data_IF_209542715550
#
_entry.id   IF_209542715550
#
_cell.length_a   1.000
_cell.length_b   1.000
_cell.length_c   1.000
_cell.angle_alpha   90.00
_cell.angle_beta   90.00
_cell.angle_gamma   90.00
#
_symmetry.space_group_name_H-M   'P 1'
#
loop_
_entity.id
_entity.type
_entity.pdbx_description
1 polymer ?
#
# COMPACT_ATOMS: atom_id res chain seq x y z
N UNK A 1 0.11 31.52 -19.08
CA UNK A 1 -0.88 30.34 -18.38
C UNK A 1 -0.06 30.15 -17.24
N UNK A 2 -0.53 30.05 -16.23
CA UNK A 2 0.46 29.39 -14.78
C UNK A 2 0.15 28.09 -14.37
N UNK A 3 1.09 27.29 -14.83
CA UNK A 3 1.35 25.80 -14.32
C UNK A 3 1.42 25.32 -12.98
N UNK A 4 1.10 24.07 -12.53
CA UNK A 4 0.39 23.51 -11.21
C UNK A 4 1.16 22.28 -11.29
N UNK A 5 1.72 21.61 -10.34
CA UNK A 5 1.57 20.28 -10.18
C UNK A 5 0.64 19.85 -8.75
N UNK A 6 -0.49 19.01 -9.78
CA UNK A 6 -1.54 18.02 -8.91
C UNK A 6 -1.24 17.12 -8.34
N UNK A 7 -1.14 16.26 -7.04
CA UNK A 7 -1.05 15.24 -6.31
C UNK A 7 -2.20 14.22 -6.25
N UNK A 8 -2.19 13.61 -7.42
CA UNK A 8 -3.43 13.10 -7.76
C UNK A 8 -3.56 11.50 -7.64
N UNK A 9 -3.89 11.10 -6.34
CA UNK A 9 -3.98 9.71 -6.21
C UNK A 9 -5.39 9.09 -6.24
N UNK A 10 -6.07 9.94 -7.52
CA UNK A 10 -7.49 9.28 -8.24
C UNK A 10 -8.26 8.55 -7.26
N UNK A 11 -8.36 9.11 -6.12
CA UNK A 11 -9.61 9.64 -4.68
C UNK A 11 -10.27 10.94 -5.21
N UNK A 12 -11.60 10.66 -4.31
CA UNK A 12 -12.59 11.94 -4.23
C UNK A 12 -11.68 13.54 -4.14
N UNK A 13 -11.02 13.46 -3.20
CA UNK A 13 -10.51 14.47 -2.54
C UNK A 13 -9.63 15.09 -3.47
N UNK A 14 -8.33 14.50 -3.96
CA UNK A 14 -7.44 14.70 -4.76
C UNK A 14 -8.58 15.02 -6.17
N UNK A 15 -9.09 14.56 -6.77
CA UNK A 15 -9.91 15.04 -8.40
C UNK A 15 -10.62 16.17 -7.77
N UNK A 16 -11.52 16.54 -6.50
CA UNK A 16 -12.33 17.77 -6.38
C UNK A 16 -10.88 19.10 -6.62
N UNK A 17 -10.08 18.57 -5.48
CA UNK A 17 -8.87 19.76 -5.50
C UNK A 17 -8.50 19.73 -6.68
N UNK A 18 -8.00 19.14 -7.74
CA UNK A 18 -7.71 19.23 -8.95
C UNK A 18 -8.31 20.09 -10.07
N UNK A 19 -10.11 19.46 -9.89
CA UNK A 19 -10.71 19.98 -10.63
C UNK A 19 -11.10 21.49 -10.44
N UNK A 20 -11.27 22.45 -9.26
CA UNK A 20 -11.49 23.32 -8.56
C UNK A 20 -10.35 24.63 -9.35
N UNK A 21 -9.26 23.41 -9.47
CA UNK A 21 -7.82 24.44 -9.78
C UNK A 21 -8.14 24.51 -11.28
N UNK A 22 -8.59 23.58 -12.50
CA UNK A 22 -8.67 23.60 -13.50
C UNK A 22 -9.54 24.88 -13.86
N UNK A 23 -10.73 25.06 -13.15
CA UNK A 23 -11.65 25.89 -13.41
C UNK A 23 -11.12 27.35 -13.44
N UNK A 24 -10.34 27.39 -12.82
CA UNK A 24 -9.47 28.83 -12.65
C UNK A 24 -8.92 28.97 -13.96
N UNK A 25 -8.77 28.35 -15.03
CA UNK A 25 -8.04 28.12 -15.90
C UNK A 25 -6.17 27.85 -15.71
N UNK A 26 -5.68 27.44 -14.66
CA UNK A 26 -4.49 26.78 -14.35
C UNK A 26 -4.39 26.02 -14.89
N UNK A 27 -3.31 25.70 -15.88
CA UNK A 27 -2.29 24.57 -16.44
C UNK A 27 -1.86 23.51 -15.82
N UNK A 28 -2.26 21.91 -15.41
CA UNK A 28 -1.76 20.96 -14.35
C UNK A 28 -1.37 19.86 -15.09
N UNK A 29 0.12 19.74 -14.50
CA UNK A 29 0.72 18.40 -14.18
C UNK A 29 0.09 17.79 -13.50
N UNK A 30 -0.22 16.34 -13.45
CA UNK A 30 -0.44 15.15 -12.35
C UNK A 30 0.49 14.58 -11.87
N UNK A 31 0.84 14.50 -10.81
CA UNK A 31 1.64 13.15 -10.41
C UNK A 31 1.20 12.25 -9.01
N UNK A 32 1.28 10.98 -9.21
CA UNK A 32 0.27 9.80 -8.68
C UNK A 32 1.87 8.78 -8.12
N UNK A 33 2.49 8.65 -6.69
CA UNK A 33 3.08 7.48 -6.28
C UNK A 33 2.53 6.29 -6.13
N UNK A 34 3.04 5.48 -6.37
CA UNK A 34 2.86 4.03 -6.51
C UNK A 34 3.90 3.00 -5.53
N UNK A 35 3.65 2.75 -4.65
CA UNK A 35 4.14 1.37 -3.74
C UNK A 35 3.65 0.15 -3.79
N UNK A 36 3.91 -0.59 -3.32
CA UNK A 36 3.70 -1.99 -3.20
C UNK A 36 2.73 -2.22 -1.83
N UNK A 37 2.27 -0.97 -0.95
CA UNK A 37 1.15 -1.20 0.35
C UNK A 37 0.13 -0.39 -0.74
N UNK A 38 -0.08 0.06 -1.61
CA UNK A 38 -0.99 0.21 -2.18
C UNK A 38 -2.12 -0.61 -2.50
N UNK A 39 -3.46 -0.43 -1.72
CA UNK A 39 -4.58 -1.41 -2.14
C UNK A 39 -5.18 -1.11 -3.71
N UNK A 40 -4.82 0.05 -4.15
CA UNK A 40 -5.77 0.29 -5.35
C UNK A 40 -5.17 -0.57 -6.33
N UNK A 41 -4.45 -1.82 -6.11
CA UNK A 41 -3.90 -2.60 -7.23
C UNK A 41 -4.48 -4.22 -7.09
N UNK A 42 -6.23 -4.08 -6.71
CA UNK A 42 -6.41 -5.25 -6.96
C UNK A 42 -6.42 -5.75 -8.48
N UNK A 43 -5.86 -7.22 -8.73
CA UNK A 43 -6.07 -7.61 -10.26
C UNK A 43 -4.59 -6.84 -11.21
N UNK A 44 -3.48 -7.07 -10.75
CA UNK A 44 -2.37 -6.86 -11.83
C UNK A 44 -2.46 -5.41 -12.83
N UNK A 45 -3.27 -4.73 -12.58
CA UNK A 45 -3.27 -3.31 -13.25
C UNK A 45 -2.41 -2.21 -12.30
N UNK A 46 -2.05 -1.50 -12.58
CA UNK A 46 -0.98 -0.98 -12.02
C UNK A 46 -2.24 1.06 -11.54
N UNK A 47 -2.04 1.53 -10.67
CA UNK A 47 -3.11 2.38 -10.36
C UNK A 47 -3.67 2.89 -11.16
N UNK A 48 -4.86 2.33 -11.11
CA UNK A 48 -5.87 2.54 -12.31
C UNK A 48 -6.75 4.04 -11.84
N UNK A 49 -7.20 4.18 -10.79
CA UNK A 49 -7.75 5.25 -10.29
C UNK A 49 -7.16 6.67 -10.73
N UNK A 50 -5.57 6.85 -10.64
CA UNK A 50 -4.85 7.76 -10.85
C UNK A 50 -5.07 8.40 -12.16
N UNK A 51 -4.70 7.07 -12.95
CA UNK A 51 -4.87 7.18 -14.26
C UNK A 51 -6.18 7.56 -14.68
N UNK A 52 -7.14 6.79 -14.64
CA UNK A 52 -8.30 7.15 -15.03
C UNK A 52 -9.03 8.68 -15.06
N UNK A 53 -8.42 9.23 -13.53
CA UNK A 53 -8.97 10.42 -12.98
C UNK A 53 -8.05 11.55 -14.18
N UNK A 54 -6.53 11.50 -14.61
CA UNK A 54 -6.26 11.96 -15.12
C UNK A 54 -6.65 12.27 -16.37
N UNK A 55 -7.23 10.85 -17.06
CA UNK A 55 -7.41 10.98 -18.42
C UNK A 55 -9.22 11.39 -18.28
N UNK A 56 -10.39 11.78 -16.87
CA UNK A 56 -10.87 12.40 -17.38
C UNK A 56 -10.91 14.02 -17.41
N UNK A 57 -10.07 14.26 -16.28
CA UNK A 57 -9.65 15.95 -16.29
C UNK A 57 -8.31 16.32 -17.28
N UNK A 58 -8.37 15.39 -18.34
CA UNK A 58 -7.84 15.46 -19.84
C UNK A 58 -6.75 16.59 -18.86
N UNK A 59 -5.22 15.85 -18.03
CA UNK A 59 -4.15 16.47 -17.68
C UNK A 59 -3.49 15.13 -17.52
N UNK A 60 -2.50 15.34 -18.33
CA UNK A 60 -0.49 14.72 -18.26
C UNK A 60 -0.68 14.24 -16.77
N UNK A 61 -0.17 12.54 -16.89
CA UNK A 61 0.23 12.08 -15.39
C UNK A 61 1.39 11.29 -15.73
N UNK A 62 2.12 11.79 -14.42
CA UNK A 62 3.54 11.04 -14.47
C UNK A 62 3.23 9.91 -13.29
N UNK A 63 3.85 8.89 -13.33
CA UNK A 63 3.42 7.84 -12.07
C UNK A 63 5.00 7.22 -11.76
N UNK A 64 4.96 7.86 -10.07
CA UNK A 64 6.48 7.30 -9.87
C UNK A 64 5.83 5.80 -9.11
N UNK A 65 6.77 5.09 -9.61
CA UNK A 65 6.87 3.43 -8.75
C UNK A 65 8.08 4.08 -7.71
N UNK A 66 7.73 4.20 -6.31
CA UNK A 66 8.73 4.66 -5.11
C UNK A 66 8.73 3.39 -3.97
N UNK A 67 8.29 2.40 -4.42
CA UNK A 67 8.38 1.51 -3.04
C UNK A 67 9.36 0.93 -2.87
N UNK A 68 11.18 1.03 -3.29
CA UNK A 68 12.09 0.21 -3.17
C UNK A 68 12.65 1.63 -2.11
N UNK A 69 12.39 2.83 -2.15
CA UNK A 69 13.00 3.98 -1.41
C UNK A 69 11.95 3.98 0.14
N UNK A 70 10.82 3.94 -0.12
CA UNK A 70 10.20 3.92 0.71
C UNK A 70 9.97 2.49 1.83
N UNK A 71 10.80 1.54 1.49
CA UNK A 71 10.85 0.57 2.50
C UNK A 71 11.86 1.14 3.51
N UNK A 72 13.20 2.30 2.96
CA UNK A 72 13.82 2.64 4.65
C UNK A 72 12.83 3.89 5.35
N UNK A 73 11.91 4.06 4.57
CA UNK A 73 10.92 5.16 5.61
C UNK A 73 10.23 3.91 6.42
N UNK A 74 9.78 2.96 5.99
CA UNK A 74 9.15 2.17 7.36
C UNK A 74 10.11 1.40 8.16
N UNK A 75 11.46 1.24 7.88
CA UNK A 75 12.10 0.19 8.73
C UNK A 75 12.62 1.23 9.57
N UNK A 76 13.09 2.81 9.64
CA UNK A 76 12.95 3.88 10.41
C UNK A 76 12.34 5.40 10.23
N UNK A 77 11.32 5.29 10.12
CA UNK A 77 10.40 6.59 10.48
C UNK A 77 11.14 7.53 11.02
N UNK A 78 11.19 8.73 10.98
CA UNK A 78 11.42 9.68 11.63
C UNK A 78 10.71 10.45 12.73
N UNK A 79 9.34 10.27 12.25
CA UNK A 79 7.93 10.60 13.18
C UNK A 79 7.15 9.21 13.79
N UNK A 80 7.95 8.35 13.74
CA UNK A 80 7.03 7.30 14.06
C UNK A 80 6.10 6.97 13.24
N UNK A 81 5.12 5.72 14.05
CA UNK A 81 3.78 4.79 13.54
C UNK A 81 2.70 5.41 13.83
N UNK A 82 1.57 5.32 13.40
CA UNK A 82 0.41 5.31 13.72
C UNK A 82 0.10 4.08 14.49
N UNK A 83 -1.42 3.62 14.65
CA UNK A 83 -1.62 2.15 15.41
C UNK A 83 -1.09 1.41 14.50
N UNK A 84 -0.57 1.13 13.77
CA UNK A 84 0.43 0.10 13.19
C UNK A 84 1.57 0.14 12.79
N UNK A 85 1.92 -0.37 11.53
CA UNK A 85 3.41 -0.01 9.99
C UNK A 85 2.88 1.41 9.80
N UNK A 86 1.98 2.23 9.75
CA UNK A 86 1.48 2.93 8.89
C UNK A 86 2.66 4.47 9.19
N UNK A 87 3.71 4.75 8.44
CA UNK A 87 4.62 5.78 8.70
C UNK A 87 3.78 7.11 8.08
N UNK A 88 2.50 7.52 8.34
CA UNK A 88 2.05 8.46 7.51
C UNK A 88 2.35 9.58 7.28
N UNK A 89 2.81 10.72 7.76
CA UNK A 89 3.96 11.69 7.79
C UNK A 89 5.18 11.73 7.25
N UNK A 90 5.94 10.85 7.17
CA UNK A 90 7.21 10.86 7.23
C UNK A 90 6.72 10.09 5.09
N UNK A 91 5.43 9.17 4.77
CA UNK A 91 4.84 9.00 3.66
C UNK A 91 5.07 10.30 2.76
N UNK A 92 4.09 10.99 3.61
CA UNK A 92 3.73 12.96 2.72
C UNK A 92 4.64 13.47 2.59
N UNK A 93 5.93 13.53 3.73
CA UNK A 93 7.50 14.22 3.44
C UNK A 93 7.96 13.59 2.18
N UNK A 94 7.74 12.48 2.51
CA UNK A 94 8.78 11.60 1.01
C UNK A 94 8.25 12.13 -0.22
N UNK A 95 6.82 12.21 -0.34
CA UNK A 95 6.08 11.93 -1.35
C UNK A 95 5.84 13.47 -1.62
N UNK A 96 6.03 14.50 -0.81
CA UNK A 96 6.05 15.91 -1.15
C UNK A 96 7.38 16.51 -1.86
N UNK A 97 8.38 15.74 -1.24
CA UNK A 97 9.82 16.02 -1.63
C UNK A 97 9.71 15.44 -3.14
N UNK A 98 9.74 14.36 -3.80
CA UNK A 98 9.77 13.86 -4.71
C UNK A 98 9.01 14.89 -5.85
N UNK A 99 7.60 15.16 -5.85
CA UNK A 99 6.47 16.15 -6.38
C UNK A 99 7.52 17.54 -5.94
N UNK A 100 8.23 18.16 -5.55
CA UNK A 100 8.98 19.63 -5.25
C UNK A 100 10.32 19.63 -6.60
N UNK A 101 10.52 17.91 -6.34
CA UNK A 101 11.69 17.75 -7.28
C UNK A 101 11.52 18.22 -9.22
N UNK A 102 10.11 17.85 -9.34
CA UNK A 102 9.01 17.43 -10.09
C UNK A 102 8.68 18.90 -10.96
N UNK A 103 8.05 19.38 -9.56
CA UNK A 103 7.65 20.72 -9.76
C UNK A 103 8.95 21.50 -10.63
N UNK A 104 10.07 22.16 -10.01
CA UNK A 104 11.23 22.28 -10.22
C UNK A 104 11.68 22.00 -11.59
N UNK A 105 11.55 20.50 -11.86
CA UNK A 105 11.91 20.30 -13.54
C UNK A 105 10.93 20.79 -14.22
N UNK A 106 9.81 20.63 -14.05
CA UNK A 106 8.96 21.53 -14.91
C UNK A 106 8.67 23.10 -15.30
N UNK A 107 8.96 24.16 -14.29
CA UNK A 107 8.81 25.20 -13.89
C UNK A 107 7.64 25.39 -13.42
N UNK A 108 7.27 24.30 -12.64
CA UNK A 108 5.88 25.07 -12.26
C UNK A 108 5.48 25.86 -10.69
N UNK A 109 5.12 26.53 -10.33
CA UNK A 109 5.73 27.49 -9.27
C UNK A 109 4.99 27.17 -8.01
N UNK A 110 3.94 25.87 -8.27
CA UNK A 110 3.36 25.51 -6.68
C UNK A 110 2.70 24.05 -6.63
N UNK A 111 2.39 23.31 -5.92
CA UNK A 111 1.51 22.10 -5.85
C UNK A 111 0.24 22.46 -5.42
N UNK A 112 -0.68 21.27 -6.20
CA UNK A 112 -1.95 21.24 -5.26
C UNK A 112 -1.86 19.90 -4.88
N UNK A 113 -2.63 20.06 -3.81
CA UNK A 113 -3.07 18.43 -3.16
C UNK A 113 -4.72 18.76 -2.74
N UNK A 114 -5.02 17.19 -2.42
CA UNK A 114 -6.49 17.37 -1.74
C UNK A 114 -6.49 16.75 -0.37
N UNK A 115 -5.44 17.76 0.36
CA UNK A 115 -5.47 17.14 1.63
C UNK A 115 -6.77 18.27 2.90
N UNK A 116 -7.51 17.64 3.58
CA UNK A 116 -8.46 18.37 3.86
C UNK A 116 -8.50 18.50 5.17
N UNK A 117 -7.97 19.53 6.17
CA UNK A 117 -7.84 19.70 7.70
C UNK A 117 -8.26 18.63 8.56
N UNK A 118 -7.80 17.79 9.50
CA UNK A 118 -8.28 17.21 10.44
C UNK A 118 -9.17 16.00 9.77
N UNK A 119 -9.44 15.59 8.65
CA UNK A 119 -9.45 14.38 8.23
C UNK A 119 -8.88 13.77 8.02
N UNK A 120 -8.01 13.12 8.27
CA UNK A 120 -6.67 11.92 8.77
C UNK A 120 -6.20 12.69 9.88
N UNK A 121 -5.87 11.59 10.85
CA UNK A 121 -5.46 11.94 12.25
C UNK A 121 -3.98 12.22 12.01
N UNK A 122 -3.19 11.32 11.69
CA UNK A 122 -1.85 11.32 11.34
C UNK A 122 -1.00 12.18 10.59
N UNK A 123 -2.15 12.52 9.60
CA UNK A 123 -0.93 13.08 8.15
C UNK A 123 -1.82 14.72 7.87
N UNK A 124 -2.79 14.69 8.19
CA UNK A 124 -3.76 16.38 7.59
C UNK A 124 -3.92 17.09 9.48
N UNK A 125 -3.11 16.82 10.15
CA UNK A 125 -3.57 17.23 11.30
C UNK A 125 -2.76 19.12 11.32
N UNK A 126 -2.97 20.24 11.74
CA UNK A 126 -2.40 21.11 11.35
C UNK A 126 -0.57 21.32 11.43
N UNK A 127 -0.25 20.52 12.74
CA UNK A 127 0.91 20.73 12.86
C UNK A 127 1.75 20.16 11.85
N UNK A 128 0.89 18.47 11.88
CA UNK A 128 1.65 17.10 10.51
C UNK A 128 1.92 18.18 9.14
N UNK A 129 1.03 19.00 8.58
CA UNK A 129 0.85 19.61 7.63
C UNK A 129 1.92 20.66 7.51
N UNK A 130 1.81 21.55 8.23
CA UNK A 130 3.48 22.51 8.74
C UNK A 130 4.59 21.57 8.57
N UNK A 131 4.90 20.06 9.31
CA UNK A 131 5.82 19.52 9.22
C UNK A 131 5.92 19.38 7.78
N UNK A 132 5.09 18.78 7.22
CA UNK A 132 5.19 18.70 5.61
C UNK A 132 5.66 19.39 4.79
N UNK A 133 5.53 20.23 4.95
CA UNK A 133 5.82 21.48 4.16
C UNK A 133 6.99 21.63 4.84
N UNK A 134 7.33 22.38 6.13
CA UNK A 134 8.81 22.23 6.07
C UNK A 134 10.06 21.10 5.90
N UNK A 135 9.81 20.15 5.87
CA UNK A 135 10.81 19.24 5.55
C UNK A 135 10.58 18.88 4.01
N UNK A 136 9.42 19.18 3.36
CA UNK A 136 9.57 19.24 2.16
C UNK A 136 10.12 20.41 1.48
N UNK A 137 10.37 21.14 2.06
CA UNK A 137 10.92 22.53 1.49
C UNK A 137 9.46 23.03 0.73
N UNK A 138 8.46 23.15 0.63
CA UNK A 138 7.32 23.69 0.12
C UNK A 138 6.45 24.57 0.87
N UNK A 139 7.51 25.31 2.35
CA UNK A 139 6.40 26.23 2.49
C UNK A 139 5.92 27.30 1.89
N UNK A 140 4.41 27.46 1.93
CA UNK A 140 3.50 28.40 1.28
C UNK A 140 3.16 28.29 -0.50
N UNK A 141 4.08 26.76 -0.81
CA UNK A 141 3.69 26.67 -2.15
C UNK A 141 2.98 25.29 -2.10
N UNK A 142 2.04 24.74 -1.51
CA UNK A 142 1.07 23.94 -1.06
C UNK A 142 -0.22 24.23 -0.76
N UNK A 143 -1.04 24.09 -1.96
CA UNK A 143 -2.32 25.20 -2.61
C UNK A 143 -3.26 23.59 -1.65
N UNK A 144 -4.11 23.62 -1.01
CA UNK A 144 -5.36 22.79 -0.56
C UNK A 144 -6.76 23.69 -0.36
N UNK A 145 -7.20 23.41 -1.68
CA UNK A 145 -8.39 24.00 -2.38
C UNK A 145 -9.54 23.70 -1.60
N UNK A 146 -9.45 22.47 -0.72
CA UNK A 146 -10.90 22.32 -0.43
C UNK A 146 -10.76 22.43 1.36
N UNK A 147 -9.75 23.31 1.74
CA UNK A 147 -9.52 23.66 3.23
C UNK A 147 -9.14 24.89 3.28
N UNK A 148 -8.87 25.46 2.33
CA UNK A 148 -7.97 26.75 2.08
C UNK A 148 -8.34 27.50 2.92
N UNK A 149 -9.65 28.22 3.27
CA UNK A 149 -10.07 28.96 4.48
C UNK A 149 -9.33 28.69 5.81
N UNK A 150 -8.90 28.03 5.72
CA UNK A 150 -8.32 27.45 7.50
C UNK A 150 -7.14 27.46 7.69
N UNK A 151 -6.27 28.12 6.48
CA UNK A 151 -4.48 28.01 6.96
C UNK A 151 -4.34 29.80 6.13
N UNK A 152 -3.30 30.29 6.22
CA UNK A 152 -2.70 31.67 5.59
C UNK A 152 -2.50 31.02 4.03
N UNK A 153 -2.88 32.60 3.37
CA UNK A 153 -2.94 32.26 1.60
C UNK A 153 -1.70 31.76 1.30
N UNK A 154 -1.48 30.92 0.49
CA UNK A 154 -0.27 30.42 -0.09
C UNK A 154 0.29 31.79 -0.78
N UNK A 155 1.38 30.94 -1.56
CA UNK A 155 2.24 32.46 -2.42
C UNK A 155 1.19 32.60 -4.23
N UNK A 156 0.65 30.98 -4.41
CA UNK A 156 -0.19 31.67 -5.93
C UNK A 156 -1.63 32.10 -5.57
N UNK A 157 -2.31 32.43 -4.15
CA UNK A 157 -3.15 32.74 -3.70
C UNK A 157 -3.25 34.52 -3.82
N UNK A 158 -1.82 34.71 -2.78
CA UNK A 158 -1.35 36.14 -2.48
C UNK A 158 -0.67 36.74 -4.07
N UNK A 159 -0.32 36.54 -4.96
CA UNK A 159 0.11 36.84 -5.92
C UNK A 159 -0.53 36.57 -7.19
N UNK A 160 -2.18 35.98 -7.27
CA UNK A 160 -3.19 35.96 -7.83
C UNK A 160 -3.65 35.27 -9.02
N UNK A 161 -2.51 34.18 -9.00
CA UNK A 161 -2.31 32.90 -9.78
C UNK A 161 -3.52 32.43 -9.84
N UNK A 162 -4.15 31.97 -8.47
CA UNK A 162 -5.16 31.49 -8.35
C UNK A 162 -6.39 32.38 -7.19
N UNK A 163 -7.51 32.52 -7.33
CA UNK A 163 -8.52 32.82 -6.82
C UNK A 163 -9.28 32.23 -5.66
N UNK A 164 -8.51 32.27 -4.29
CA UNK A 164 -8.78 32.03 -2.69
C UNK A 164 -10.37 32.31 -3.15
N UNK A 165 -10.85 33.02 -3.46
CA UNK A 165 -12.21 33.25 -2.91
C UNK A 165 -14.01 31.68 -3.68
N UNK A 166 -13.17 31.53 -4.60
CA UNK A 166 -13.37 30.75 -5.54
C UNK A 166 -12.90 28.83 -4.39
N UNK A 167 -12.76 28.94 -3.58
CA UNK A 167 -12.36 27.90 -2.43
C UNK A 167 -13.03 27.67 -1.01
N UNK A 168 -12.64 26.69 -0.69
CA UNK A 168 -13.60 25.95 0.30
C UNK A 168 -13.37 25.89 1.99
N UNK A 169 -14.08 25.76 2.88
CA UNK A 169 -13.66 25.84 4.17
C UNK A 169 -14.29 24.14 4.83
N UNK A 170 -13.86 23.03 4.21
CA UNK A 170 -14.03 21.93 4.82
C UNK A 170 -12.64 21.14 5.78
N UNK A 171 -13.34 20.96 6.78
CA UNK A 171 -12.60 20.47 7.50
C UNK A 171 -13.54 18.91 8.42
N UNK A 172 -12.23 18.51 9.00
CA UNK A 172 -12.89 17.54 9.71
C UNK A 172 -13.04 15.69 9.32
N UNK A 173 -13.77 14.90 9.83
CA UNK A 173 -13.86 13.55 9.07
C UNK A 173 -14.95 13.05 8.16
N UNK A 174 -15.92 14.11 7.91
CA UNK A 174 -16.80 13.62 7.51
C UNK A 174 -16.71 14.31 6.05
N UNK A 175 -17.11 13.10 4.97
CA UNK A 175 -16.86 12.89 3.47
C UNK A 175 -18.44 13.39 3.16
N UNK A 176 -19.03 13.70 3.68
CA UNK A 176 -20.42 14.82 2.99
C UNK A 176 -20.48 15.92 2.29
N UNK A 177 -19.50 16.93 2.36
CA UNK A 177 -19.23 17.55 1.52
C UNK A 177 -18.62 17.82 0.61
N UNK A 178 -17.77 16.99 0.38
CA UNK A 178 -17.00 16.46 -0.82
C UNK A 178 -18.05 15.83 -1.94
N UNK A 179 -18.55 14.60 -0.84
CA UNK A 179 -19.60 13.68 -1.93
C UNK A 179 -20.64 14.63 -2.65
N UNK A 180 -21.58 15.75 -2.22
CA UNK A 180 -22.12 16.55 -2.22
C UNK A 180 -21.38 17.94 -3.31
N UNK A 181 -20.56 18.03 -3.59
CA UNK A 181 -19.11 19.00 -4.26
C UNK A 181 -19.18 18.11 -5.51
N UNK A 182 -19.19 16.28 -5.31
CA UNK A 182 -18.80 15.72 -6.62
C UNK A 182 -20.17 15.61 -7.51
N UNK A 183 -21.01 15.61 -6.71
CA UNK A 183 -22.83 15.33 -7.18
C UNK A 183 -22.46 16.75 -8.52
N UNK A 184 -22.38 18.13 -7.23
CA UNK A 184 -22.96 19.29 -8.42
C UNK A 184 -21.66 19.61 -9.77
N UNK A 185 -20.61 19.37 -9.18
CA UNK A 185 -19.54 18.72 -10.77
C UNK A 185 -19.45 17.84 -11.31
N UNK A 186 -20.44 17.06 -11.39
CA UNK A 186 -20.98 16.13 -12.48
C UNK A 186 -19.99 14.76 -11.99
N UNK A 187 -19.21 14.84 -10.81
CA UNK A 187 -17.95 13.59 -10.56
C UNK A 187 -18.90 12.55 -10.15
N UNK A 188 -19.38 11.36 -10.77
CA UNK A 188 -20.14 10.45 -10.19
C UNK A 188 -19.27 9.25 -10.63
N UNK A 189 -18.30 9.01 -10.92
CA UNK A 189 -17.27 7.86 -10.98
C UNK A 189 -16.39 7.95 -10.72
N UNK A 190 -16.07 7.93 -9.20
CA UNK A 190 -14.58 7.73 -7.92
C UNK A 190 -14.85 6.45 -7.21
N UNK A 191 -13.34 6.31 -6.78
CA UNK A 191 -13.20 5.00 -6.36
C UNK A 191 -13.88 5.12 -4.77
N UNK A 192 -15.44 4.17 -4.55
CA UNK A 192 -15.41 4.36 -3.09
C UNK A 192 -14.42 4.10 -1.78
N UNK A 193 -14.12 4.77 -1.21
CA UNK A 193 -13.26 4.77 -0.13
C UNK A 193 -12.54 3.87 -0.26
N UNK A 194 -11.51 3.72 -0.43
CA UNK A 194 -10.86 2.36 -0.51
C UNK A 194 -10.25 1.85 0.74
N UNK A 195 -9.83 1.33 1.68
CA UNK A 195 -9.59 1.00 3.25
C UNK A 195 -8.50 1.32 2.69
N UNK A 196 -7.48 2.12 3.38
CA UNK A 196 -6.39 2.49 3.76
C UNK A 196 -5.16 2.31 2.57
N UNK A 197 -3.62 2.51 3.50
CA UNK A 197 -2.39 1.20 2.72
C UNK A 197 -2.47 0.20 4.04
N UNK A 198 -1.99 -1.08 2.86
CA UNK A 198 -1.83 -1.75 3.84
C UNK A 198 -1.00 -1.74 4.78
N UNK A 199 -0.44 -1.17 5.39
CA UNK A 199 0.79 -0.67 6.45
C UNK A 199 -0.29 -0.51 8.15
N UNK A 200 -1.76 0.12 7.59
CA UNK A 200 -2.71 0.11 8.45
C UNK A 200 -3.53 -1.31 8.29
N UNK A 201 -3.37 -2.35 7.93
CA UNK A 201 -4.25 -3.22 8.51
C UNK A 201 -3.03 -3.95 9.29
N UNK A 202 -3.92 -4.49 10.70
CA UNK A 202 -2.93 -5.26 12.06
C UNK A 202 -2.30 -6.21 11.38
N UNK A 203 -2.89 -7.37 10.58
CA UNK A 203 -2.20 -8.58 10.40
C UNK A 203 -1.02 -8.41 8.96
N UNK A 204 -1.49 -7.73 8.32
CA UNK A 204 -0.12 -6.85 7.23
C UNK A 204 0.94 -6.33 8.06
N UNK A 205 0.77 -5.55 9.11
CA UNK A 205 1.85 -4.92 9.80
C UNK A 205 2.63 -6.01 10.43
N UNK A 206 2.32 -6.64 11.09
CA UNK A 206 2.50 -7.87 11.77
C UNK A 206 3.54 -8.73 10.78
N UNK A 207 3.02 -8.96 9.62
CA UNK A 207 3.72 -10.03 9.12
C UNK A 207 4.58 -9.10 8.51
N UNK A 208 4.71 -7.56 7.89
CA UNK A 208 6.19 -6.21 7.82
C UNK A 208 7.12 -6.83 9.01
N UNK A 209 6.24 -6.64 10.22
CA UNK A 209 7.43 -7.09 11.54
C UNK A 209 8.31 -8.08 11.38
N UNK A 210 7.35 -9.11 11.32
CA UNK A 210 8.34 -10.69 11.13
C UNK A 210 9.09 -10.42 10.09
N UNK A 211 9.10 -9.93 8.87
CA UNK A 211 9.49 -9.28 7.64
C UNK A 211 10.82 -9.18 8.10
N UNK A 212 10.79 -7.60 8.15
CA UNK A 212 11.54 -6.71 9.22
C UNK A 212 13.02 -7.25 9.88
N UNK A 213 12.36 -8.04 10.95
CA UNK A 213 13.13 -8.56 12.12
C UNK A 213 13.64 -9.74 11.30
N UNK A 214 13.11 -10.95 10.65
CA UNK A 214 13.93 -12.04 9.89
C UNK A 214 14.60 -11.54 9.02
N UNK A 215 14.67 -10.64 7.58
CA UNK A 215 15.22 -10.35 7.21
C UNK A 215 15.25 -8.90 6.49
N UNK A 216 16.14 -7.97 7.37
CA UNK A 216 16.41 -6.60 6.94
C UNK A 216 16.52 -6.13 5.73
N UNK A 217 16.92 -6.99 4.67
CA UNK A 217 17.57 -6.80 3.48
C UNK A 217 16.51 -7.20 2.62
N UNK A 218 15.20 -7.29 3.17
CA UNK A 218 14.02 -7.57 2.56
C UNK A 218 13.78 -7.09 0.95
N UNK A 219 13.32 -7.94 -0.52
CA UNK A 219 12.86 -7.67 -1.78
C UNK A 219 11.00 -7.29 -1.76
N UNK A 220 11.34 -6.09 -2.69
CA UNK A 220 9.80 -6.25 -3.29
C UNK A 220 9.33 -7.87 -3.35
N UNK A 221 9.78 -8.94 -3.72
CA UNK A 221 8.72 -10.02 -4.12
C UNK A 221 8.44 -10.91 -2.51
N UNK A 222 9.52 -10.67 -1.97
CA UNK A 222 9.56 -10.86 -0.23
C UNK A 222 8.01 -9.94 0.39
N UNK A 223 7.84 -9.16 0.28
CA UNK A 223 6.72 -8.17 0.38
C UNK A 223 5.47 -8.25 -0.16
N UNK A 224 5.61 -8.54 -1.40
CA UNK A 224 4.59 -9.04 -2.00
C UNK A 224 3.89 -11.00 -1.88
N UNK A 225 4.55 -11.20 -1.44
CA UNK A 225 4.60 -12.78 -0.75
C UNK A 225 3.51 -12.37 0.89
N UNK A 226 4.05 -11.23 1.11
CA UNK A 226 2.94 -10.82 2.56
C UNK A 226 1.41 -10.79 2.50
N UNK A 227 1.43 -10.61 1.04
CA UNK A 227 -0.14 -10.11 0.70
C UNK A 227 -1.16 -11.58 0.29
N UNK A 228 -0.43 -12.78 0.32
CA UNK A 228 -1.10 -13.79 0.15
C UNK A 228 -1.22 -15.09 1.44
N UNK A 229 -1.63 -15.69 1.25
CA UNK A 229 -1.36 -16.80 2.13
C UNK A 229 -2.32 -16.52 3.30
N UNK A 230 -1.69 -17.87 4.37
CA UNK A 230 -1.88 -17.82 6.06
C UNK A 230 -0.16 -18.07 6.19
N UNK A 231 0.39 -17.23 7.22
CA UNK A 231 1.69 -17.00 7.55
C UNK A 231 1.97 -17.24 8.67
N UNK A 232 3.24 -18.64 8.75
CA UNK A 232 3.95 -19.25 9.88
C UNK A 232 5.45 -19.16 9.81
N UNK A 233 5.62 -18.76 10.65
CA UNK A 233 7.01 -18.94 11.56
C UNK A 233 7.48 -20.34 12.46
N UNK A 234 8.30 -21.19 11.78
CA UNK A 234 8.17 -22.26 11.80
C UNK A 234 9.93 -22.83 12.74
N UNK A 235 10.72 -21.41 12.62
CA UNK A 235 11.69 -21.19 13.17
C UNK A 235 12.71 -20.16 12.85
N UNK A 236 13.03 -19.37 13.51
CA UNK A 236 13.89 -17.86 13.44
C UNK A 236 14.43 -17.66 11.89
N UNK A 237 14.93 -19.24 11.13
CA UNK A 237 15.38 -19.27 9.57
C UNK A 237 14.00 -19.78 8.77
N UNK A 238 12.67 -20.24 8.87
CA UNK A 238 12.08 -21.20 8.17
C UNK A 238 10.53 -20.31 8.63
N UNK A 239 9.88 -19.80 7.27
CA UNK A 239 8.77 -19.47 6.82
C UNK A 239 8.11 -20.40 5.88
N UNK A 240 6.61 -20.43 6.43
CA UNK A 240 5.40 -21.00 5.94
C UNK A 240 4.28 -19.95 5.19
N UNK A 241 4.46 -20.06 4.21
CA UNK A 241 2.99 -19.50 3.09
C UNK A 241 2.34 -20.37 2.68
N UNK A 242 1.19 -20.12 3.55
CA UNK A 242 -0.18 -21.23 2.55
C UNK A 242 -1.17 -20.64 2.11
N UNK A 243 -1.57 -20.92 0.69
CA UNK A 243 -2.40 -20.37 -0.09
C UNK A 243 -4.26 -20.58 0.70
N UNK A 244 -4.65 -19.70 0.44
CA UNK A 244 -6.14 -19.56 1.35
C UNK A 244 -7.48 -20.09 -0.04
N UNK A 245 -7.00 -19.84 -1.12
CA UNK A 245 -7.77 -20.70 -2.70
C UNK A 245 -7.07 -21.00 -3.81
N UNK A 246 -7.37 -21.11 -4.56
CA UNK A 246 -6.77 -21.79 -5.95
C UNK A 246 -6.25 -20.51 -6.95
N UNK A 247 -6.51 -19.02 -6.54
CA UNK A 247 -5.58 -17.65 -7.08
C UNK A 247 -5.07 -17.29 -6.19
N UNK A 248 -4.69 -17.56 -4.98
CA UNK A 248 -3.68 -17.35 -4.22
C UNK A 248 -2.25 -18.58 -4.29
N UNK A 249 -2.34 -19.58 -4.52
CA UNK A 249 -2.02 -20.82 -4.90
C UNK A 249 -0.76 -20.39 -6.29
N UNK A 250 -1.93 -20.29 -6.87
CA UNK A 250 -1.02 -19.69 -8.61
C UNK A 250 -0.09 -18.53 -8.14
N UNK A 251 -0.29 -17.81 -7.79
CA UNK A 251 0.14 -16.21 -7.15
C UNK A 251 1.53 -17.05 -6.70
N UNK A 252 1.47 -17.55 -5.79
CA UNK A 252 2.62 -17.75 -4.73
C UNK A 252 3.65 -18.60 -5.46
N UNK A 253 3.05 -19.62 -6.13
CA UNK A 253 3.99 -20.44 -7.55
C UNK A 253 4.60 -19.21 -8.20
N UNK A 254 4.32 -18.40 -8.35
CA UNK A 254 4.48 -17.52 -9.37
C UNK A 254 5.87 -15.93 -8.39
N UNK A 255 5.58 -16.06 -7.60
CA UNK A 255 6.33 -15.31 -6.40
C UNK A 255 7.53 -16.30 -6.03
N UNK A 256 7.26 -17.67 -6.17
CA UNK A 256 8.80 -18.07 -5.62
C UNK A 256 10.47 -18.23 -6.19
N UNK A 257 11.19 -18.70 -5.28
CA UNK A 257 12.62 -17.87 -6.06
C UNK A 257 13.25 -19.52 -5.46
N UNK A 258 14.76 -19.17 -6.38
CA UNK A 258 15.17 -20.27 -6.30
C UNK A 258 15.46 -20.72 -5.08
N UNK A 259 15.94 -21.57 -4.58
CA UNK A 259 15.92 -22.34 -3.14
C UNK A 259 14.78 -22.49 -2.32
N UNK A 260 13.35 -22.24 -2.78
CA UNK A 260 12.00 -21.73 -1.96
C UNK A 260 11.68 -23.64 -1.91
N UNK A 261 11.07 -24.14 -1.26
CA UNK A 261 10.41 -25.16 -0.96
C UNK A 261 8.80 -25.09 -1.01
N UNK A 262 8.20 -26.07 -1.90
CA UNK A 262 7.25 -25.96 -2.43
C UNK A 262 6.35 -26.96 -1.75
N UNK A 263 5.22 -27.24 -1.05
CA UNK A 263 4.27 -28.70 -0.43
C UNK A 263 2.88 -28.44 -0.96
N UNK A 264 2.71 -29.54 -1.47
CA UNK A 264 1.35 -30.05 -1.51
C UNK A 264 0.94 -31.21 -1.57
N UNK A 265 -0.33 -30.97 -1.20
CA UNK A 265 -0.91 -32.84 -1.09
C UNK A 265 -0.61 -33.32 -2.13
N UNK A 266 -0.65 -34.52 -2.58
CA UNK A 266 -0.86 -35.64 -3.40
C UNK A 266 -2.13 -35.95 -3.32
N UNK A 267 -2.75 -36.68 -2.31
CA UNK A 267 -4.10 -37.41 -2.49
C UNK A 267 -4.97 -36.82 -2.28
N UNK A 268 -4.93 -35.76 -2.14
CA UNK A 268 -6.06 -34.70 -1.70
C UNK A 268 -6.18 -33.66 -2.40
N UNK A 269 -7.59 -32.72 -2.71
CA UNK A 269 -7.56 -31.22 -2.52
C UNK A 269 -6.92 -30.72 -1.63
N UNK A 270 -6.08 -29.65 -1.33
CA UNK A 270 -5.75 -28.73 -0.57
C UNK A 270 -4.68 -28.01 -1.38
N UNK A 271 -3.97 -26.41 -0.04
CA UNK A 271 -3.64 -25.50 -0.60
C UNK A 271 -1.99 -25.82 -1.18
N UNK A 272 -1.45 -25.22 -1.66
CA UNK A 272 -0.20 -25.20 -2.24
C UNK A 272 0.76 -24.05 -0.76
N UNK A 273 1.76 -24.43 -0.02
CA UNK A 273 2.46 -23.87 0.70
C UNK A 273 3.79 -23.31 0.24
N UNK A 274 4.71 -22.56 0.27
CA UNK A 274 6.07 -21.89 -0.34
C UNK A 274 6.52 -21.72 1.38
N UNK A 275 6.99 -22.75 1.29
CA UNK A 275 8.67 -22.61 2.45
C UNK A 275 9.57 -21.90 1.88
N UNK A 276 10.37 -20.66 2.61
CA UNK A 276 11.42 -19.81 2.62
C UNK A 276 12.31 -19.70 3.45
N UNK A 277 13.21 -20.11 2.89
CA UNK A 277 14.49 -20.30 4.04
C UNK A 277 14.96 -21.33 4.51
N UNK A 278 15.29 -21.68 5.57
CA UNK A 278 16.28 -22.86 5.97
C UNK A 278 15.52 -23.46 6.95
N UNK A 279 15.34 -24.55 5.69
CA UNK A 279 14.42 -25.91 7.11
C UNK A 279 15.03 -27.34 7.58
N UNK A 280 15.05 -27.63 8.51
CA UNK A 280 15.36 -28.96 9.23
C UNK A 280 14.38 -30.10 9.04
N UNK A 281 14.54 -31.18 9.25
CA UNK A 281 13.71 -31.94 9.59
C UNK A 281 12.38 -32.09 10.48
N UNK A 282 12.38 -31.44 11.72
CA UNK A 282 11.37 -30.67 12.24
C UNK A 282 10.57 -29.80 11.81
N UNK A 283 10.86 -28.72 11.04
CA UNK A 283 10.19 -27.76 10.33
C UNK A 283 9.71 -28.01 8.89
N UNK A 284 10.13 -29.09 8.49
CA UNK A 284 9.83 -29.46 7.32
C UNK A 284 8.34 -31.05 7.61
N UNK A 285 8.54 -31.34 8.61
CA UNK A 285 7.31 -31.96 9.64
C UNK A 285 6.10 -31.20 9.97
N UNK A 286 6.51 -30.08 10.36
CA UNK A 286 5.61 -29.01 10.91
C UNK A 286 4.89 -28.19 10.00
N UNK A 287 5.86 -27.90 8.59
CA UNK A 287 4.89 -27.14 7.47
C UNK A 287 4.11 -28.41 7.08
N UNK A 288 4.24 -29.63 7.13
CA UNK A 288 3.82 -31.18 6.31
C UNK A 288 2.16 -30.95 7.16
N UNK A 289 2.43 -31.08 7.98
CA UNK A 289 1.03 -30.89 9.05
C UNK A 289 0.62 -30.01 9.01
N UNK A 290 0.70 -28.89 8.81
CA UNK A 290 0.16 -27.06 8.48
C UNK A 290 -0.71 -27.66 6.83
N UNK A 291 0.19 -28.30 6.11
CA UNK A 291 -0.63 -28.38 4.66
C UNK A 291 -1.27 -29.42 4.87
N UNK A 292 -1.66 -30.53 5.36
CA UNK A 292 -2.03 -31.96 5.60
C UNK A 292 -3.91 -31.28 6.56
N UNK A 293 -3.57 -30.14 7.46
CA UNK A 293 -4.93 -29.94 8.66
C UNK A 293 -5.30 -29.03 7.50
N UNK A 294 -4.91 -27.90 6.43
CA UNK A 294 -5.88 -27.30 5.74
C UNK A 294 -6.17 -28.07 4.20
N UNK A 295 -6.06 -29.19 3.90
CA UNK A 295 -6.44 -30.19 3.11
C UNK A 295 -7.40 -30.96 3.25
N UNK A 296 -8.65 -30.99 2.16
CA UNK A 296 -9.58 -31.85 2.31
C UNK A 296 -9.45 -33.47 2.87
N UNK A 297 -9.80 -34.16 3.58
CA UNK A 297 -9.85 -35.34 4.39
C UNK A 297 -10.06 -35.35 5.44
N UNK A 298 -10.28 -36.46 6.02
CA UNK A 298 -10.96 -36.91 7.39
C UNK A 298 -9.78 -36.66 8.39
N UNK A 299 -9.95 -35.87 9.67
CA UNK A 299 -8.79 -35.20 10.73
C UNK A 299 -8.14 -36.57 10.97
N UNK A 300 -8.82 -37.17 10.70
CA UNK A 300 -8.00 -39.14 11.37
C UNK A 300 -7.27 -39.57 10.37
N UNK A 301 -6.90 -38.90 9.04
CA UNK A 301 -6.84 -39.70 8.27
C UNK A 301 -5.03 -39.35 8.14
N UNK A 302 -3.87 -40.11 7.56
CA UNK A 302 -2.79 -39.64 7.17
C UNK A 302 -2.80 -38.73 5.65
N UNK A 303 -2.06 -37.63 5.88
CA UNK A 303 -2.24 -37.03 4.50
C UNK A 303 -0.65 -36.56 3.97
N UNK A 304 -0.69 -37.50 2.72
CA UNK A 304 0.74 -37.57 1.90
C UNK A 304 1.14 -36.27 1.57
N UNK A 305 2.02 -35.45 2.42
CA UNK A 305 2.18 -34.19 1.76
C UNK A 305 3.81 -34.29 0.90
N UNK A 306 3.62 -33.73 -0.80
CA UNK A 306 5.20 -33.65 -1.24
C UNK A 306 5.95 -32.36 -0.77
N UNK A 307 7.30 -32.45 -0.68
CA UNK A 307 8.09 -31.31 -0.20
C UNK A 307 9.02 -31.78 -1.49
N UNK A 308 9.37 -30.50 -2.07
CA UNK A 308 9.95 -30.41 -3.90
C UNK A 308 10.91 -29.14 -3.42
N UNK A 309 12.21 -28.85 -4.40
CA UNK A 309 12.42 -27.58 -4.41
C UNK A 309 12.96 -27.41 -5.86
N UNK A 310 12.66 -26.45 -6.50
CA UNK A 310 11.70 -26.37 -8.18
C UNK A 310 13.87 -26.62 -8.67
N UNK A 311 14.80 -26.56 -8.23
CA UNK A 311 16.00 -26.97 -9.15
C UNK A 311 16.54 -27.90 -8.59
N UNK A 312 15.45 -28.52 -7.94
CA UNK A 312 16.33 -30.20 -7.20
C UNK A 312 14.70 -31.35 -7.74
N UNK A 313 15.15 -32.26 -8.43
CA UNK A 313 14.12 -33.36 -8.46
C UNK A 313 13.92 -34.10 -7.68
N UNK A 314 14.72 -34.17 -6.62
CA UNK A 314 14.36 -34.66 -4.94
C UNK A 314 13.34 -34.20 -4.30
N UNK A 315 12.39 -35.57 -4.79
CA UNK A 315 10.95 -35.38 -4.00
C UNK A 315 11.14 -35.96 -2.33
N UNK A 316 10.51 -35.54 -1.53
CA UNK A 316 10.51 -35.73 -0.47
C UNK A 316 9.06 -35.66 0.14
N UNK A 317 8.78 -36.85 0.45
CA UNK A 317 6.92 -37.28 0.99
C UNK A 317 7.01 -37.37 2.25
N UNK A 318 6.19 -36.74 2.96
CA UNK A 318 5.98 -36.42 4.20
C UNK A 318 4.82 -37.50 4.52
N UNK A 319 4.65 -38.25 5.46
CA UNK A 319 3.14 -38.36 6.11
C UNK A 319 2.91 -38.06 7.40
N UNK A 320 1.71 -37.04 7.40
CA UNK A 320 1.05 -35.96 8.35
C UNK A 320 -0.14 -36.47 8.61
N UNK A 321 -0.33 -36.23 10.33
CA UNK A 321 -1.46 -36.06 10.69
C UNK A 321 -2.10 -34.46 11.43
N UNK A 322 -3.37 -34.07 11.10
CA UNK A 322 -3.63 -32.54 11.76
C UNK A 322 -3.17 -32.23 13.27
N UNK A 323 -2.51 -31.16 13.06
CA UNK A 323 -2.25 -30.23 14.73
C UNK A 323 -3.42 -29.84 14.74
N UNK A 324 -3.56 -30.00 16.39
CA UNK A 324 -4.43 -28.73 17.25
C UNK A 324 -4.22 -27.47 17.25
N UNK A 325 -5.56 -27.15 17.09
CA UNK A 325 -5.59 -25.61 17.34
C UNK A 325 -4.56 -24.88 18.00
N UNK A 326 -4.61 -24.75 19.24
CA UNK A 326 -3.69 -24.32 19.87
C UNK A 326 -2.35 -24.62 19.58
N UNK A 327 -2.04 -25.00 18.87
CA UNK A 327 0.31 -25.16 18.58
C UNK A 327 0.13 -24.27 17.38
N UNK A 328 -1.08 -24.43 16.35
CA UNK A 328 -0.77 -23.99 14.91
C UNK A 328 -1.44 -22.13 15.25
N UNK A 329 -1.49 -21.48 16.29
CA UNK A 329 -1.73 -20.00 16.83
C UNK A 329 -0.98 -19.36 17.20
N UNK A 330 0.20 -20.32 17.98
CA UNK A 330 1.42 -19.94 18.41
C UNK A 330 2.29 -19.71 17.47
N UNK A 331 2.53 -19.72 16.65
CA UNK A 331 3.52 -20.13 15.13
C UNK A 331 2.73 -19.20 14.01
N UNK A 332 1.49 -18.81 14.52
CA UNK A 332 1.01 -18.11 13.04
C UNK A 332 1.52 -16.21 13.62
N UNK A 333 1.57 -15.51 11.86
CA UNK A 333 2.18 -14.23 12.21
C UNK A 333 0.77 -13.80 11.75
#
# INVERSE_FOLDING_TARGET
MAKAIALLSGRLDSILATKLVLEQGTELEAVNFVTVFCTCAAKGKTCLAGKSAADKLRIKLKVFEVSKEYFEIIKNPKYGYGRNMNPCLDCRVFMFKKAAQYMKETGAPFIVTGEVLGERPMSQRRDAMQIIERDSGLKGLVLRPLSAKFFEPTIPEKTGIVNREAFLAIQGRSRKPQIQLADSLGINDYPCPAGGCLLTDSGFANRMKDLIRHKPDFTINDVQLLKLGRHFRLTPEAKLIVGRNQDENKRLLNLAKDGDLYFNPSEVRGPTGIGRGVFNNNSLSVASIIIARYSDGKLNGQIKVICRQESNSNTVSITASSLGLNELEKIRI
#
